data_IF_960757871296
#
_entry.id   IF_960757871296
#
_cell.length_a   1.000
_cell.length_b   1.000
_cell.length_c   1.000
_cell.angle_alpha   90.00
_cell.angle_beta   90.00
_cell.angle_gamma   90.00
#
_symmetry.space_group_name_H-M   'P 1'
#
loop_
_entity.id
_entity.type
_entity.pdbx_description
1 polymer ?
#
# COMPACT_ATOMS: atom_id res chain seq x y z
N UNK A 1 8.14 15.05 22.34
CA UNK A 1 7.05 14.56 21.39
C UNK A 1 7.17 13.22 20.89
N UNK A 2 6.13 12.23 20.71
CA UNK A 2 6.19 10.94 20.78
C UNK A 2 5.57 10.99 19.27
N UNK A 3 6.65 10.15 17.97
CA UNK A 3 6.51 10.07 16.83
C UNK A 3 4.98 8.85 16.99
N UNK A 4 3.79 8.51 15.98
CA UNK A 4 2.85 8.38 15.69
C UNK A 4 3.34 7.38 14.11
N UNK A 5 2.89 6.47 13.75
CA UNK A 5 3.11 5.76 12.81
C UNK A 5 1.80 5.76 11.83
N UNK A 6 1.37 6.40 10.59
CA UNK A 6 0.63 6.49 9.48
C UNK A 6 0.36 5.71 8.62
N UNK A 7 -0.91 5.51 8.43
CA UNK A 7 -1.26 4.37 7.15
C UNK A 7 -0.39 5.25 5.76
N UNK A 8 -0.35 3.73 4.77
CA UNK A 8 0.23 3.88 3.85
C UNK A 8 -0.53 4.87 2.83
N UNK A 9 -1.68 4.82 2.90
CA UNK A 9 -2.66 5.45 1.92
C UNK A 9 -2.33 7.08 2.66
N UNK A 10 -2.35 7.31 3.73
CA UNK A 10 -1.54 8.65 4.47
C UNK A 10 -0.60 9.28 3.78
N UNK A 11 0.56 8.56 4.09
CA UNK A 11 2.08 8.40 3.39
C UNK A 11 1.79 9.26 1.86
N UNK A 12 1.55 8.32 1.06
CA UNK A 12 1.23 8.03 -0.18
C UNK A 12 0.67 9.51 -0.65
N UNK A 13 -0.76 9.67 -0.13
CA UNK A 13 -1.03 11.13 0.35
C UNK A 13 -0.56 12.59 0.32
N UNK A 14 0.54 12.18 1.79
CA UNK A 14 1.23 13.25 1.85
C UNK A 14 2.08 13.63 0.60
N UNK A 15 3.29 12.73 0.48
CA UNK A 15 4.10 12.52 -0.59
C UNK A 15 3.53 12.85 -2.28
N UNK A 16 2.18 13.02 -2.73
CA UNK A 16 1.57 13.58 -3.46
C UNK A 16 1.41 14.38 -3.67
N UNK A 17 1.48 15.09 -2.15
CA UNK A 17 0.72 16.28 -2.12
C UNK A 17 1.61 17.55 -2.00
N UNK A 18 2.52 16.96 -1.17
CA UNK A 18 3.99 18.16 -1.12
C UNK A 18 5.25 18.01 -1.42
N UNK A 19 5.64 16.73 -2.46
CA UNK A 19 6.70 17.03 -3.42
C UNK A 19 6.56 17.80 -4.35
N UNK A 20 7.44 19.00 -4.34
CA UNK A 20 7.27 19.90 -5.20
C UNK A 20 7.55 19.41 -6.56
N UNK A 21 6.55 20.26 -7.47
CA UNK A 21 6.64 20.72 -9.55
C UNK A 21 8.18 20.54 -9.50
N UNK A 22 8.05 19.42 -10.50
CA UNK A 22 9.72 19.27 -11.17
C UNK A 22 10.79 18.23 -10.56
N UNK A 23 9.95 17.20 -9.21
CA UNK A 23 10.56 16.21 -8.59
C UNK A 23 9.97 14.78 -9.44
N UNK A 24 11.42 14.08 -9.95
CA UNK A 24 10.54 13.06 -10.86
C UNK A 24 10.41 12.08 -10.16
N UNK A 25 9.45 11.87 -9.28
CA UNK A 25 8.85 11.11 -8.33
C UNK A 25 7.29 10.64 -8.86
N UNK A 26 7.18 9.46 -9.30
CA UNK A 26 6.26 9.46 -10.10
C UNK A 26 4.82 9.35 -9.24
N UNK A 27 3.82 10.08 -9.85
CA UNK A 27 2.44 10.37 -8.54
C UNK A 27 1.74 9.01 -8.01
N UNK A 28 1.74 8.86 -6.94
CA UNK A 28 1.17 7.35 -6.34
C UNK A 28 -0.64 7.37 -6.40
N UNK A 29 -0.73 6.29 -7.44
CA UNK A 29 -2.15 6.14 -7.85
C UNK A 29 -2.55 5.17 -6.83
N UNK A 30 -3.85 5.22 -5.72
CA UNK A 30 -4.18 4.22 -5.27
C UNK A 30 -5.31 4.28 -4.81
N UNK A 31 -5.84 3.46 -4.36
CA UNK A 31 -7.38 3.23 -3.63
C UNK A 31 -7.54 2.89 -2.09
N UNK A 32 -8.15 3.26 -1.17
CA UNK A 32 -8.40 2.62 -0.30
C UNK A 32 -9.84 2.25 0.11
N UNK A 33 -10.08 0.66 0.69
CA UNK A 33 -11.39 -0.22 0.60
C UNK A 33 -11.42 -0.64 1.89
N UNK A 34 -12.86 -0.12 2.33
CA UNK A 34 -13.22 -0.86 3.83
C UNK A 34 -14.40 -1.37 3.98
N UNK A 35 -15.15 -2.32 4.36
CA UNK A 35 -16.07 -3.03 4.99
C UNK A 35 -17.59 -1.65 3.73
N UNK A 36 -17.83 -0.59 4.30
CA UNK A 36 -18.58 -0.05 3.79
C UNK A 36 -18.62 0.55 2.36
N UNK A 37 -17.21 0.12 1.51
CA UNK A 37 -17.03 0.74 0.29
C UNK A 37 -17.61 0.30 -0.98
N UNK A 38 -18.32 1.51 -1.64
CA UNK A 38 -19.24 0.69 -2.57
C UNK A 38 -18.47 0.53 -3.77
N UNK A 39 -18.04 -0.35 -4.83
CA UNK A 39 -17.45 -0.95 -5.51
C UNK A 39 -17.67 -0.23 -7.34
N UNK A 40 -19.42 0.32 -7.24
CA UNK A 40 -19.49 0.97 -8.53
C UNK A 40 -19.20 2.06 -8.45
N UNK A 41 -18.93 3.35 -7.66
CA UNK A 41 -18.77 4.75 -7.30
C UNK A 41 -17.26 4.73 -7.39
N UNK A 42 -16.51 3.69 -6.83
CA UNK A 42 -15.18 3.95 -6.87
C UNK A 42 -14.88 3.72 -8.28
N UNK A 43 -15.15 2.73 -9.20
CA UNK A 43 -14.77 2.32 -10.01
C UNK A 43 -15.11 3.23 -11.23
N UNK A 44 -16.53 4.24 -10.98
CA UNK A 44 -16.41 5.33 -11.89
C UNK A 44 -15.41 6.29 -11.70
N UNK A 45 -15.45 6.67 -10.47
CA UNK A 45 -14.02 7.70 -9.92
C UNK A 45 -12.55 7.40 -10.88
N UNK A 46 -12.41 5.78 -10.38
CA UNK A 46 -11.30 5.39 -11.18
C UNK A 46 -11.14 4.49 -12.16
N UNK A 47 -11.53 4.58 -13.26
CA UNK A 47 -11.23 3.79 -14.53
C UNK A 47 -10.17 2.98 -14.63
N UNK A 48 -9.01 2.88 -14.26
CA UNK A 48 -7.44 2.74 -14.47
C UNK A 48 -7.83 1.05 -13.52
N UNK A 49 -8.73 1.19 -12.32
CA UNK A 49 -9.07 -0.36 -11.84
C UNK A 49 -9.65 -1.61 -13.00
N UNK A 50 -9.92 -0.91 -14.50
CA UNK A 50 -10.99 -2.29 -15.12
C UNK A 50 -9.70 -2.04 -16.12
N UNK A 51 -8.77 -1.57 -16.47
CA UNK A 51 -8.10 -1.44 -17.10
C UNK A 51 -6.27 -1.90 -17.18
N UNK A 52 -5.96 -1.66 -15.89
CA UNK A 52 -4.57 -2.02 -15.33
C UNK A 52 -4.60 -3.69 -14.49
N UNK A 53 -3.66 -3.95 -14.43
CA UNK A 53 -3.35 -5.23 -13.38
C UNK A 53 -2.80 -3.95 -12.51
N UNK A 54 -3.46 -4.95 -11.60
CA UNK A 54 -3.42 -4.26 -9.95
C UNK A 54 -3.00 -5.10 -8.85
N UNK A 55 -2.68 -4.49 -8.19
CA UNK A 55 -1.79 -4.87 -6.57
C UNK A 55 -3.34 -4.77 -5.40
N UNK A 56 -3.33 -5.74 -4.39
CA UNK A 56 -3.93 -5.97 -3.16
C UNK A 56 -3.47 -6.15 -2.13
N UNK A 57 -3.01 -5.64 -0.98
CA UNK A 57 -2.64 -5.37 0.04
C UNK A 57 -3.47 -4.76 1.48
N UNK A 58 -3.35 -5.11 2.74
CA UNK A 58 -3.92 -4.61 3.92
C UNK A 58 -3.02 -3.48 4.31
N UNK A 59 -3.68 -2.44 4.62
CA UNK A 59 -3.29 -1.05 5.20
C UNK A 59 -3.15 -1.10 6.78
N UNK A 60 -3.07 -1.51 7.64
CA UNK A 60 -3.11 -1.63 8.95
C UNK A 60 -2.12 -1.49 9.82
N UNK A 61 -0.82 -1.03 9.43
CA UNK A 61 0.63 -0.84 9.76
C UNK A 61 1.34 -2.37 9.34
N UNK A 62 0.99 -3.01 8.89
CA UNK A 62 0.86 -4.79 9.12
C UNK A 62 2.48 -4.46 8.40
N UNK A 63 3.44 -4.97 9.01
CA UNK A 63 4.89 -5.66 7.72
C UNK A 63 5.61 -6.71 7.75
N UNK A 64 6.28 -7.48 6.85
CA UNK A 64 6.19 -8.35 5.81
C UNK A 64 5.28 -9.06 5.29
N UNK A 65 4.14 -8.18 4.60
CA UNK A 65 3.03 -8.66 3.69
C UNK A 65 3.39 -9.81 3.04
N UNK A 66 4.62 -9.15 2.52
CA UNK A 66 4.77 -10.33 1.03
C UNK A 66 4.98 -11.79 1.69
N UNK A 67 5.98 -12.13 3.18
CA UNK A 67 6.01 -13.04 3.29
C UNK A 67 5.15 -13.69 4.28
N UNK A 68 4.19 -12.86 4.54
CA UNK A 68 2.64 -13.36 5.09
C UNK A 68 1.69 -13.84 3.91
N UNK A 69 2.05 -13.49 2.88
CA UNK A 69 0.88 -14.08 1.80
C UNK A 69 0.04 -13.04 1.66
N UNK A 70 -0.08 -12.16 2.56
CA UNK A 70 -0.83 -10.77 2.63
C UNK A 70 -0.99 -9.66 1.65
N UNK A 71 -0.33 -10.04 0.41
CA UNK A 71 -0.32 -9.31 -1.17
C UNK A 71 -0.34 -9.99 -2.01
N UNK A 72 -1.60 -9.85 -2.61
CA UNK A 72 -1.93 -10.58 -4.47
C UNK A 72 -1.72 -9.09 -5.44
N UNK A 73 -0.59 -9.88 -5.99
CA UNK A 73 -0.03 -8.98 -7.22
C UNK A 73 -0.78 -9.52 -8.81
N UNK A 74 -0.53 -9.13 -9.46
CA UNK A 74 -0.39 -8.68 -11.14
C UNK A 74 -2.11 -9.34 -11.06
N UNK A 75 -2.87 -8.89 -10.59
CA UNK A 75 -4.50 -9.40 -10.49
C UNK A 75 -5.47 -8.71 -11.52
N UNK A 76 -5.97 -8.83 -11.99
CA UNK A 76 -7.59 -7.88 -12.42
C UNK A 76 -8.24 -7.48 -11.04
N UNK A 77 -9.86 -6.72 -11.63
CA UNK A 77 -10.18 -6.09 -10.39
C UNK A 77 -11.12 -7.51 -9.83
N UNK A 78 -11.39 -8.34 -10.55
CA UNK A 78 -12.25 -9.02 -10.42
C UNK A 78 -11.72 -10.28 -9.01
N UNK A 79 -10.40 -10.32 -9.69
CA UNK A 79 -9.68 -11.33 -8.50
C UNK A 79 -9.54 -10.40 -7.53
N UNK A 80 -9.15 -9.34 -7.49
CA UNK A 80 -9.10 -8.19 -6.64
C UNK A 80 -10.54 -8.11 -5.33
N UNK A 81 -11.47 -8.30 -5.56
CA UNK A 81 -12.46 -7.99 -4.98
C UNK A 81 -13.04 -9.19 -3.97
N UNK A 82 -12.55 -10.75 -5.11
CA UNK A 82 -12.67 -12.01 -4.63
C UNK A 82 -11.25 -12.20 -3.55
N UNK A 83 -10.14 -11.57 -3.64
CA UNK A 83 -9.35 -11.51 -2.68
C UNK A 83 -9.64 -10.87 -1.31
N UNK A 84 -10.04 -9.30 -1.83
CA UNK A 84 -10.56 -8.64 -0.31
C UNK A 84 -11.76 -9.63 0.25
N UNK A 85 -12.64 -10.05 0.03
CA UNK A 85 -13.69 -11.08 0.21
C UNK A 85 -13.23 -11.54 1.04
N UNK A 86 -12.22 -12.75 0.67
CA UNK A 86 -11.67 -13.86 1.83
C UNK A 86 -11.02 -13.59 2.73
N UNK A 87 -10.39 -12.29 2.79
CA UNK A 87 -9.51 -11.33 3.44
C UNK A 87 -10.04 -10.73 4.90
N UNK A 88 -11.27 -9.80 4.02
CA UNK A 88 -11.98 -9.13 4.93
C UNK A 88 -12.66 -9.35 6.19
N UNK A 89 -12.39 -8.82 7.13
CA UNK A 89 -13.05 -8.99 8.65
C UNK A 89 -12.64 -10.52 9.27
N UNK A 90 -11.74 -11.24 8.54
CA UNK A 90 -11.17 -12.25 9.01
C UNK A 90 -9.54 -11.84 10.06
N UNK A 91 -10.13 -12.87 11.39
CA UNK A 91 -8.76 -12.57 12.05
C UNK A 91 -7.30 -13.02 11.54
N UNK A 92 -6.32 -12.67 11.61
CA UNK A 92 -5.24 -12.46 10.89
C UNK A 92 -3.88 -12.50 12.59
N UNK A 93 -3.12 -13.18 12.48
CA UNK A 93 -2.19 -13.63 13.33
C UNK A 93 -0.75 -13.10 13.36
N UNK A 94 -0.77 -12.22 13.86
CA UNK A 94 0.51 -11.41 12.68
C UNK A 94 2.02 -11.61 14.09
N UNK A 95 2.32 -12.56 14.31
CA UNK A 95 3.59 -12.46 15.83
C UNK A 95 2.13 -12.95 16.54
N UNK A 96 2.89 -12.00 17.64
CA UNK A 96 2.03 -11.89 18.85
C UNK A 96 0.91 -11.42 18.95
N UNK A 97 0.37 -10.50 17.90
CA UNK A 97 -0.91 -9.58 17.64
C UNK A 97 -2.02 -10.69 17.06
N UNK A 98 -3.41 -10.24 17.35
CA UNK A 98 -4.29 -11.01 16.23
C UNK A 98 -5.20 -9.72 16.42
N UNK A 99 -5.48 -9.77 15.06
CA UNK A 99 -6.72 -8.75 14.87
C UNK A 99 -7.35 -9.00 13.45
N UNK A 100 -8.54 -7.77 12.77
CA UNK A 100 -9.31 -8.86 12.00
C UNK A 100 -8.67 -7.04 10.70
N UNK A 101 -8.88 -8.00 9.30
CA UNK A 101 -8.50 -6.86 8.38
C UNK A 101 -9.48 -6.50 8.08
N UNK A 102 -9.65 -5.09 7.99
CA UNK A 102 -11.08 -4.18 7.64
C UNK A 102 -10.24 -3.01 6.72
N UNK A 103 -9.14 -2.73 6.34
CA UNK A 103 -8.36 -1.62 5.87
C UNK A 103 -7.48 -2.42 4.66
N UNK A 104 -8.07 -2.14 3.51
CA UNK A 104 -7.05 -2.57 1.93
C UNK A 104 -6.81 -1.45 1.54
N UNK A 105 -5.33 -1.82 0.84
CA UNK A 105 -5.28 -0.64 -0.73
C UNK A 105 -5.11 -1.01 -1.85
N UNK A 106 -5.40 -0.66 -2.87
CA UNK A 106 -5.29 -1.47 -4.22
C UNK A 106 -4.67 -0.14 -4.98
N UNK A 107 -3.08 -0.44 -5.53
CA UNK A 107 -2.24 0.17 -6.44
C UNK A 107 -2.06 -0.59 -8.13
N UNK A 108 -2.01 0.39 -8.80
CA UNK A 108 -1.49 -0.14 -10.03
C UNK A 108 0.04 -1.50 -10.12
N UNK A 109 -0.12 -2.47 -10.58
CA UNK A 109 1.00 -2.90 -10.34
C UNK A 109 1.99 -2.25 -11.47
N UNK A 110 3.50 -2.39 -11.39
CA UNK A 110 4.29 -2.07 -12.00
C UNK A 110 5.04 -2.94 -12.44
N UNK A 111 5.41 -3.38 -13.37
CA UNK A 111 6.13 -4.10 -13.98
C UNK A 111 7.65 -4.10 -13.71
N UNK A 112 8.30 -5.13 -13.12
CA UNK A 112 9.55 -4.50 -13.21
C UNK A 112 10.47 -5.93 -13.16
N UNK A 113 12.07 -5.92 -13.54
CA UNK A 113 12.87 -7.20 -13.75
C UNK A 113 13.45 -7.09 -12.36
N UNK A 114 13.94 -8.14 -11.71
CA UNK A 114 14.54 -8.32 -10.40
C UNK A 114 15.10 -7.29 -10.13
N UNK A 115 16.54 -7.13 -11.28
CA UNK A 115 17.81 -6.23 -11.29
C UNK A 115 17.40 -4.92 -10.60
N UNK A 116 16.03 -4.26 -10.48
CA UNK A 116 15.73 -2.83 -10.36
C UNK A 116 15.01 -2.93 -9.00
N UNK A 117 15.23 -3.72 -7.99
CA UNK A 117 14.52 -3.99 -7.24
C UNK A 117 15.42 -2.99 -5.85
N UNK A 118 16.01 -2.73 -6.14
CA UNK A 118 17.27 -1.60 -5.40
C UNK A 118 16.73 -0.24 -5.39
N UNK A 119 15.92 -0.23 -4.28
CA UNK A 119 16.20 1.28 -3.24
C UNK A 119 14.84 1.36 -2.37
N UNK A 120 15.36 0.45 -1.10
CA UNK A 120 14.80 1.16 0.37
C UNK A 120 15.04 2.14 0.83
N UNK A 121 14.24 3.02 0.78
CA UNK A 121 14.99 4.07 1.43
C UNK A 121 14.00 4.47 2.47
N UNK A 122 14.63 4.44 3.58
CA UNK A 122 14.09 4.57 5.10
C UNK A 122 14.74 6.36 5.64
N UNK A 123 13.47 6.90 5.27
CA UNK A 123 14.22 8.26 6.60
C UNK A 123 13.98 7.95 8.45
N UNK A 124 14.77 7.78 8.82
CA UNK A 124 14.38 7.96 10.44
C UNK A 124 15.02 9.27 10.74
N UNK A 125 14.22 9.93 11.48
CA UNK A 125 14.59 11.28 11.92
C UNK A 125 15.30 11.09 13.23
N UNK A 126 16.63 11.27 13.50
CA UNK A 126 17.31 11.36 15.03
C UNK A 126 17.32 12.55 15.63
N UNK A 127 17.15 13.01 16.51
CA UNK A 127 17.70 14.61 17.18
C UNK A 127 18.75 13.98 17.21
N UNK A 128 19.81 15.12 15.99
CA UNK A 128 21.22 15.65 15.90
C UNK A 128 21.29 14.34 14.61
N UNK A 129 21.62 14.54 13.02
CA UNK A 129 21.92 13.89 11.78
C UNK A 129 20.54 13.23 11.01
N UNK A 130 20.40 13.96 9.94
CA UNK A 130 19.26 13.05 8.94
C UNK A 130 20.22 11.70 8.48
N UNK A 131 20.68 10.76 8.75
CA UNK A 131 20.99 9.78 8.30
C UNK A 131 20.16 8.54 7.05
N UNK A 132 20.74 8.77 5.83
CA UNK A 132 19.57 7.94 4.31
C UNK A 132 21.09 6.80 4.53
N UNK A 133 19.99 5.77 5.62
CA UNK A 133 20.41 4.38 5.46
C UNK A 133 20.41 3.76 3.76
N UNK A 134 21.46 3.73 3.19
CA UNK A 134 20.88 3.26 2.24
C UNK A 134 21.77 1.16 2.90
N UNK A 135 20.52 -0.07 2.85
CA UNK A 135 20.86 -1.07 2.73
C UNK A 135 21.34 -1.69 2.02
N UNK A 136 23.01 -1.91 1.55
CA UNK A 136 23.39 -3.06 0.85
C UNK A 136 22.78 -4.10 0.57
#
# INVERSE_FOLDING_TARGET
MAAKAIREATGKNLINRKLSVGTKAAKCRFVSITENTNWIDIVNEHSWLKTERLVVKPDQLIKRRGKLGLIKVNADLIAVQKWIEQHMNKEQRIGKAIGKLKTFIIEPFVPHKSVRFFLHYCLVLYTVLKTVLKQS
#
